data_IF_520093950554
#
_entry.id   IF_520093950554
#
_cell.length_a   1.000
_cell.length_b   1.000
_cell.length_c   1.000
_cell.angle_alpha   90.00
_cell.angle_beta   90.00
_cell.angle_gamma   90.00
#
_symmetry.space_group_name_H-M   'P 1'
#
loop_
_entity.id
_entity.type
_entity.pdbx_description
1 polymer ?
#
# COMPACT_ATOMS: atom_id res chain seq x y z
N UNK A 1 -44.66 -26.77 23.84
CA UNK A 1 -43.59 -26.32 22.61
C UNK A 1 -42.33 -25.97 23.74
N UNK A 2 -41.33 -25.94 23.05
CA UNK A 2 -40.32 -26.33 24.28
C UNK A 2 -39.91 -24.49 24.24
N UNK A 3 -39.77 -24.14 25.75
CA UNK A 3 -39.17 -22.87 25.79
C UNK A 3 -37.75 -23.21 25.47
N UNK A 4 -37.09 -22.71 24.29
CA UNK A 4 -35.71 -22.46 24.07
C UNK A 4 -35.73 -21.15 24.66
N UNK A 5 -34.46 -21.67 26.01
CA UNK A 5 -33.64 -20.49 26.51
C UNK A 5 -32.90 -19.50 25.40
N UNK A 6 -32.66 -18.85 25.34
CA UNK A 6 -32.15 -17.90 24.15
C UNK A 6 -30.40 -17.85 24.68
N UNK A 7 -29.79 -18.46 24.34
CA UNK A 7 -28.36 -18.48 24.35
C UNK A 7 -27.79 -17.11 24.53
N UNK A 8 -26.79 -17.04 25.70
CA UNK A 8 -25.94 -15.71 25.35
C UNK A 8 -25.64 -15.34 24.24
N UNK A 9 -25.31 -16.53 23.76
CA UNK A 9 -24.79 -16.27 21.59
C UNK A 9 -25.51 -15.92 21.10
N UNK A 10 -27.30 -15.64 21.43
CA UNK A 10 -28.09 -15.33 20.46
C UNK A 10 -28.36 -13.99 20.83
N UNK A 11 -28.57 -13.91 22.30
CA UNK A 11 -28.43 -11.83 22.40
C UNK A 11 -27.46 -11.35 21.81
N UNK A 12 -26.64 -11.67 22.07
CA UNK A 12 -25.20 -10.92 21.63
C UNK A 12 -25.59 -11.09 20.12
N UNK A 13 -25.53 -11.86 19.18
CA UNK A 13 -26.20 -12.07 17.84
C UNK A 13 -27.05 -10.80 17.78
N UNK A 14 -28.07 -10.59 18.63
CA UNK A 14 -29.41 -9.64 18.37
C UNK A 14 -28.66 -7.98 18.57
N UNK A 15 -27.35 -7.80 19.69
CA UNK A 15 -26.67 -6.40 19.87
C UNK A 15 -25.98 -6.11 18.91
N UNK A 16 -25.56 -7.12 18.59
CA UNK A 16 -24.38 -6.72 17.24
C UNK A 16 -25.02 -6.61 16.04
N UNK A 17 -26.15 -7.16 15.34
CA UNK A 17 -26.63 -7.19 14.72
C UNK A 17 -26.59 -5.83 13.65
N UNK A 18 -26.75 -4.74 14.66
CA UNK A 18 -26.41 -3.57 13.91
C UNK A 18 -25.40 -2.20 13.33
N UNK A 19 -23.73 -3.32 14.31
CA UNK A 19 -23.09 -2.88 14.13
C UNK A 19 -22.28 -3.66 13.30
N UNK A 20 -21.38 -3.01 11.63
CA UNK A 20 -20.87 -3.80 10.85
C UNK A 20 -19.49 -4.39 11.17
N UNK A 21 -19.10 -3.62 12.67
CA UNK A 21 -17.22 -3.91 12.72
C UNK A 21 -17.03 -4.45 14.18
N UNK A 22 -18.06 -5.19 14.31
CA UNK A 22 -18.60 -6.22 15.68
C UNK A 22 -18.42 -7.73 14.68
N UNK A 23 -17.55 -8.58 15.50
CA UNK A 23 -17.64 -9.85 15.52
C UNK A 23 -17.84 -10.77 16.88
N UNK A 24 -18.79 -11.97 16.87
CA UNK A 24 -18.96 -12.23 17.99
C UNK A 24 -18.59 -13.91 17.84
N UNK A 25 -17.89 -14.33 18.61
CA UNK A 25 -17.12 -16.01 18.96
C UNK A 25 -18.50 -16.60 20.29
N UNK A 26 -19.73 -16.05 20.33
CA UNK A 26 -20.75 -16.91 20.94
C UNK A 26 -20.49 -16.63 22.69
N UNK A 27 -19.08 -16.24 22.97
CA UNK A 27 -18.80 -15.73 24.73
C UNK A 27 -18.39 -14.34 24.75
N UNK A 28 -17.41 -14.43 23.66
CA UNK A 28 -17.06 -12.58 24.00
C UNK A 28 -17.14 -11.75 21.91
N UNK A 29 -16.88 -10.67 22.06
CA UNK A 29 -17.21 -9.56 21.48
C UNK A 29 -16.20 -8.38 21.39
N UNK A 30 -15.74 -8.99 19.74
CA UNK A 30 -14.33 -8.21 18.95
C UNK A 30 -15.00 -7.30 18.20
N UNK A 31 -14.19 -6.23 18.50
CA UNK A 31 -14.28 -5.04 17.52
C UNK A 31 -12.85 -4.74 16.35
N UNK A 32 -13.62 -5.24 14.81
CA UNK A 32 -12.41 -4.91 14.36
C UNK A 32 -11.86 -3.66 13.78
N UNK A 33 -12.93 -3.15 14.22
CA UNK A 33 -12.34 -0.91 13.66
C UNK A 33 -11.13 -0.88 14.88
N UNK A 34 -11.19 -1.13 16.20
CA UNK A 34 -10.11 -1.15 17.17
C UNK A 34 -9.82 -2.26 17.38
N UNK A 35 -9.10 -3.59 16.57
CA UNK A 35 -8.70 -4.58 17.43
C UNK A 35 -8.56 -4.96 18.56
N UNK A 36 -9.63 -4.64 19.44
CA UNK A 36 -9.88 -5.30 20.91
C UNK A 36 -11.36 -5.83 21.51
N UNK A 37 -10.88 -6.75 22.21
CA UNK A 37 -12.18 -7.17 22.75
C UNK A 37 -12.68 -5.92 23.69
N UNK A 38 -14.70 -6.21 23.64
CA UNK A 38 -15.23 -5.56 24.04
C UNK A 38 -16.13 -6.23 25.00
N UNK A 39 -16.31 -6.08 26.41
CA UNK A 39 -16.65 -5.94 27.48
C UNK A 39 -18.39 -6.13 26.78
N UNK A 40 -19.13 -7.73 26.65
CA UNK A 40 -20.30 -7.99 26.91
C UNK A 40 -21.28 -8.39 27.87
N UNK A 41 -21.28 -7.81 28.84
CA UNK A 41 -21.94 -8.90 30.17
C UNK A 41 -22.99 -7.67 30.01
N UNK A 42 -22.91 -6.78 29.50
CA UNK A 42 -24.69 -6.24 29.25
C UNK A 42 -24.55 -5.38 27.78
N UNK A 43 -25.30 -4.87 27.28
CA UNK A 43 -25.15 -4.33 26.30
C UNK A 43 -25.05 -2.87 25.58
N UNK A 44 -25.53 -2.14 26.84
CA UNK A 44 -24.66 -0.68 27.07
C UNK A 44 -23.28 -0.54 27.17
N UNK A 45 -22.48 -1.67 27.49
CA UNK A 45 -21.28 -2.04 27.16
C UNK A 45 -20.86 -1.59 25.56
N UNK A 46 -21.67 -2.21 25.31
CA UNK A 46 -21.19 -2.37 23.02
C UNK A 46 -21.64 -0.87 22.84
N UNK A 47 -22.37 -0.31 23.03
CA UNK A 47 -23.60 0.74 22.50
C UNK A 47 -22.16 1.85 22.98
N UNK A 48 -21.77 1.77 24.57
CA UNK A 48 -20.99 2.88 25.22
C UNK A 48 -19.30 2.86 23.98
N UNK A 49 -18.67 1.80 23.79
CA UNK A 49 -17.59 1.29 22.80
C UNK A 49 -18.31 1.91 21.45
N UNK A 50 -19.41 2.05 20.95
CA UNK A 50 -19.75 2.70 19.86
C UNK A 50 -19.58 3.95 19.80
N UNK A 51 -20.14 4.69 20.89
CA UNK A 51 -19.99 6.27 21.19
C UNK A 51 -18.86 6.62 21.63
N UNK A 52 -17.98 6.23 21.85
CA UNK A 52 -16.41 6.56 22.37
C UNK A 52 -16.05 7.28 20.45
N UNK A 53 -15.34 8.62 21.57
CA UNK A 53 -14.42 8.88 19.97
C UNK A 53 -13.48 8.28 19.77
N UNK A 54 -12.72 7.46 20.12
CA UNK A 54 -11.75 6.42 19.75
C UNK A 54 -12.28 5.44 18.74
N UNK A 55 -13.27 4.95 18.98
CA UNK A 55 -13.96 4.18 18.10
C UNK A 55 -14.59 4.82 17.03
N UNK A 56 -14.75 5.77 16.64
CA UNK A 56 -15.48 6.69 15.59
C UNK A 56 -14.28 7.74 14.53
N UNK A 57 -12.87 7.57 15.38
CA UNK A 57 -11.67 7.52 14.87
C UNK A 57 -11.23 6.55 14.00
N UNK A 58 -10.99 5.19 14.97
CA UNK A 58 -10.58 4.36 14.43
C UNK A 58 -11.62 3.78 13.43
N UNK A 59 -13.29 3.65 13.06
CA UNK A 59 -13.78 3.39 12.16
C UNK A 59 -13.55 4.10 10.97
N UNK A 60 -13.23 5.39 11.29
CA UNK A 60 -13.26 6.23 9.78
C UNK A 60 -11.87 6.06 9.46
N UNK A 61 -10.84 5.26 10.00
CA UNK A 61 -9.65 4.43 9.86
C UNK A 61 -9.85 3.48 8.60
N UNK A 62 -10.65 2.43 9.47
CA UNK A 62 -11.34 1.11 8.99
C UNK A 62 -11.44 1.57 7.94
N UNK A 63 -12.70 1.92 7.52
CA UNK A 63 -13.28 1.96 6.26
C UNK A 63 -12.58 2.67 5.29
N UNK A 64 -11.96 3.76 5.60
CA UNK A 64 -10.79 4.17 4.63
C UNK A 64 -9.84 2.91 4.17
N UNK A 65 -10.33 2.55 3.67
CA UNK A 65 -10.02 1.15 2.69
C UNK A 65 -7.88 0.58 3.69
N UNK A 66 -8.16 0.10 5.24
CA UNK A 66 -6.86 -0.29 5.49
C UNK A 66 -6.73 -2.13 4.50
N UNK A 67 -6.13 -1.80 3.29
CA UNK A 67 -5.29 -2.84 2.85
C UNK A 67 -4.39 -3.15 3.74
N UNK A 68 -4.02 -4.02 4.51
CA UNK A 68 -3.09 -4.67 5.21
C UNK A 68 -2.07 -4.45 4.56
N UNK A 69 -0.91 -3.38 4.36
CA UNK A 69 0.23 -2.99 3.95
C UNK A 69 1.13 -4.07 4.00
N UNK A 70 1.42 -5.06 3.77
CA UNK A 70 3.23 -5.24 3.82
C UNK A 70 4.21 -4.09 3.79
N UNK A 71 5.06 -3.78 4.56
CA UNK A 71 5.82 -2.63 4.72
C UNK A 71 6.46 -2.89 3.00
N UNK A 72 6.17 -3.34 2.08
CA UNK A 72 6.27 -2.94 1.06
C UNK A 72 5.75 -2.75 -0.01
N UNK A 73 4.96 -2.63 0.03
CA UNK A 73 4.03 -1.96 -0.97
C UNK A 73 2.76 -0.49 -0.45
N UNK A 74 3.42 0.04 0.68
CA UNK A 74 2.67 1.48 0.59
C UNK A 74 3.55 2.56 -0.07
N UNK A 75 4.62 2.55 -0.72
CA UNK A 75 5.37 3.23 -1.94
C UNK A 75 5.16 2.87 -3.08
N UNK A 76 3.72 2.31 -2.73
CA UNK A 76 3.62 2.26 -4.64
C UNK A 76 2.51 2.91 -5.41
N UNK A 77 1.62 3.33 -4.20
CA UNK A 77 -0.12 3.84 -4.69
C UNK A 77 0.35 5.25 -4.80
N UNK A 78 0.81 6.07 -4.40
CA UNK A 78 1.13 7.40 -4.45
C UNK A 78 2.06 8.05 -5.65
N UNK A 79 2.65 7.03 -6.25
CA UNK A 79 4.00 6.82 -7.00
C UNK A 79 4.20 6.55 -8.39
N UNK A 80 2.42 5.56 -9.00
CA UNK A 80 2.45 5.41 -10.04
C UNK A 80 2.81 6.49 -11.32
N UNK A 81 2.07 7.32 -11.49
CA UNK A 81 2.10 8.29 -12.18
C UNK A 81 3.56 9.19 -12.76
N UNK A 82 4.30 9.33 -11.44
CA UNK A 82 5.67 10.03 -10.99
C UNK A 82 6.89 8.82 -11.54
N UNK A 83 6.51 7.60 -10.86
CA UNK A 83 7.54 6.38 -11.35
C UNK A 83 7.45 5.74 -12.61
N UNK A 84 6.35 6.07 -13.37
CA UNK A 84 6.02 5.56 -14.89
C UNK A 84 6.86 6.43 -15.48
N UNK A 85 6.33 8.33 -15.32
CA UNK A 85 7.52 8.88 -15.94
C UNK A 85 8.81 8.98 -16.14
N UNK A 86 9.38 8.55 -14.92
CA UNK A 86 10.90 8.51 -14.17
C UNK A 86 11.67 6.78 -14.56
N UNK A 87 10.87 5.85 -14.80
CA UNK A 87 11.03 5.12 -15.01
C UNK A 87 11.63 5.02 -16.73
N UNK A 88 10.59 5.49 -17.39
CA UNK A 88 10.44 6.22 -18.83
C UNK A 88 11.92 6.76 -19.36
N UNK A 89 12.27 7.70 -18.41
CA UNK A 89 12.97 8.60 -18.87
C UNK A 89 14.25 8.00 -18.63
N UNK A 90 14.61 7.24 -17.69
CA UNK A 90 15.75 6.36 -17.32
C UNK A 90 16.05 5.22 -18.16
N UNK A 91 14.96 4.51 -19.14
CA UNK A 91 14.97 3.72 -19.97
C UNK A 91 15.62 4.76 -21.49
N UNK A 92 14.80 5.78 -21.41
CA UNK A 92 15.05 6.28 -22.59
C UNK A 92 16.26 6.51 -22.75
N UNK A 93 16.98 7.20 -21.72
CA UNK A 93 18.22 7.40 -21.50
C UNK A 93 19.56 6.45 -21.37
N UNK A 94 18.81 5.06 -21.11
CA UNK A 94 19.59 3.89 -21.05
C UNK A 94 19.47 3.25 -22.50
N UNK A 95 18.50 3.18 -23.18
CA UNK A 95 18.07 2.83 -24.72
C UNK A 95 18.97 3.37 -25.28
N UNK A 96 18.98 5.06 -25.30
CA UNK A 96 19.85 5.88 -26.35
C UNK A 96 21.17 5.93 -26.38
N UNK A 97 21.83 5.75 -24.86
CA UNK A 97 23.97 5.47 -24.87
C UNK A 97 23.72 4.13 -25.69
N UNK A 98 22.69 3.33 -25.37
CA UNK A 98 23.03 2.02 -25.96
C UNK A 98 23.28 1.69 -27.69
N UNK A 99 22.20 2.47 -27.86
CA UNK A 99 22.01 2.65 -29.25
C UNK A 99 23.35 3.47 -29.86
N UNK A 100 23.54 4.12 -29.61
CA UNK A 100 25.26 5.36 -29.81
C UNK A 100 25.76 4.44 -29.38
N UNK A 101 25.96 3.53 -28.99
CA UNK A 101 27.08 3.15 -28.05
C UNK A 101 28.09 3.71 -27.36
N UNK A 102 27.21 4.45 -26.84
CA UNK A 102 27.98 4.97 -25.36
C UNK A 102 28.26 4.42 -24.38
N UNK A 103 29.47 4.22 -23.80
CA UNK A 103 29.48 3.32 -22.44
C UNK A 103 29.29 4.39 -21.28
N UNK A 104 28.39 3.62 -20.21
CA UNK A 104 27.67 4.10 -19.25
C UNK A 104 28.41 4.92 -18.20
N UNK A 105 29.59 4.09 -18.20
CA UNK A 105 30.64 4.62 -17.50
C UNK A 105 31.22 6.30 -17.61
N UNK A 106 30.78 6.65 -18.59
CA UNK A 106 30.40 8.27 -18.80
C UNK A 106 29.38 8.76 -17.86
N UNK A 107 28.72 8.76 -17.41
CA UNK A 107 28.02 9.22 -16.50
C UNK A 107 28.20 9.09 -15.14
N UNK A 108 29.23 8.11 -14.91
CA UNK A 108 30.19 8.75 -13.74
C UNK A 108 31.03 9.72 -13.53
N UNK A 109 31.63 10.06 -14.51
CA UNK A 109 32.42 11.72 -14.49
C UNK A 109 31.12 13.29 -14.55
N UNK A 110 31.49 13.44 -13.04
CA UNK A 110 30.74 14.64 -12.08
C UNK A 110 30.48 15.78 -13.47
N UNK A 111 31.50 16.10 -14.42
CA UNK A 111 31.17 17.44 -15.22
C UNK A 111 30.19 16.53 -16.19
N UNK A 112 30.08 15.54 -16.53
CA UNK A 112 29.05 15.38 -18.00
C UNK A 112 27.39 15.01 -17.02
N UNK A 113 27.64 14.24 -15.63
CA UNK A 113 26.79 14.08 -14.71
C UNK A 113 25.67 15.64 -14.43
N UNK A 114 26.33 16.73 -14.13
CA UNK A 114 26.27 17.83 -13.56
C UNK A 114 25.81 18.71 -14.89
N UNK A 115 25.69 18.71 -16.04
CA UNK A 115 25.46 18.75 -17.34
C UNK A 115 23.76 18.33 -17.10
N UNK A 116 23.98 17.12 -17.48
CA UNK A 116 22.95 16.42 -17.71
C UNK A 116 22.05 16.81 -16.83
N UNK A 117 22.17 16.69 -15.67
CA UNK A 117 21.06 17.39 -14.27
C UNK A 117 20.78 18.83 -14.20
N UNK A 118 21.65 19.33 -14.71
CA UNK A 118 21.49 20.82 -15.11
C UNK A 118 20.23 21.16 -16.12
N UNK A 119 20.70 20.29 -17.40
CA UNK A 119 19.68 20.71 -18.80
C UNK A 119 18.52 20.41 -18.31
N UNK A 120 18.50 18.85 -17.89
CA UNK A 120 17.55 17.71 -17.84
C UNK A 120 16.33 17.78 -16.22
N UNK A 121 16.84 18.54 -15.51
CA UNK A 121 15.99 18.87 -14.19
C UNK A 121 15.67 17.77 -13.38
N UNK A 122 16.35 16.57 -13.74
CA UNK A 122 16.30 15.44 -13.25
C UNK A 122 17.61 14.73 -12.77
N UNK A 123 17.60 13.70 -11.94
CA UNK A 123 18.45 12.89 -11.51
C UNK A 123 19.09 12.24 -12.27
N UNK A 124 20.30 12.00 -12.47
CA UNK A 124 20.76 11.17 -13.63
C UNK A 124 21.70 10.12 -12.73
N UNK A 125 21.02 8.75 -13.19
CA UNK A 125 21.67 7.49 -12.54
C UNK A 125 22.79 6.86 -12.40
N UNK A 126 23.78 6.13 -12.01
CA UNK A 126 24.92 6.12 -12.20
C UNK A 126 24.88 4.52 -13.12
N UNK A 127 26.22 4.28 -13.67
CA UNK A 127 26.06 2.64 -14.49
C UNK A 127 25.31 1.83 -13.44
N UNK A 128 26.26 1.56 -12.00
CA UNK A 128 25.46 0.23 -11.21
C UNK A 128 23.77 0.45 -11.26
N UNK A 129 23.14 1.84 -11.48
CA UNK A 129 21.59 1.04 -11.70
C UNK A 129 21.25 1.52 -12.84
N UNK A 130 21.78 2.09 -13.72
CA UNK A 130 21.57 1.45 -15.22
C UNK A 130 21.73 -0.09 -15.36
N UNK A 131 22.73 -0.70 -15.27
CA UNK A 131 23.19 -2.05 -15.66
C UNK A 131 22.29 -2.78 -14.51
N UNK A 132 22.06 -2.57 -13.57
CA UNK A 132 21.26 -3.28 -12.74
C UNK A 132 19.54 -3.73 -13.17
N UNK A 133 19.29 -2.02 -13.18
CA UNK A 133 17.35 -2.29 -13.42
C UNK A 133 16.78 -2.17 -15.17
N UNK A 134 18.02 -1.32 -16.17
CA UNK A 134 17.37 -1.03 -17.20
C UNK A 134 17.73 -1.96 -18.65
N UNK A 135 19.17 -2.13 -18.18
CA UNK A 135 20.13 -2.50 -19.36
C UNK A 135 19.18 -4.27 -19.70
N UNK A 136 18.60 -4.51 -18.94
CA UNK A 136 17.52 -6.16 -19.13
C UNK A 136 16.60 -5.66 -19.90
N UNK A 137 15.72 -4.42 -19.63
CA UNK A 137 14.52 -4.18 -20.55
C UNK A 137 14.35 -3.74 -21.60
N UNK A 138 16.38 -2.88 -21.76
CA UNK A 138 16.65 -2.54 -23.43
C UNK A 138 16.96 -3.34 -24.53
N UNK A 139 17.81 -4.73 -23.71
CA UNK A 139 17.83 -6.08 -24.82
C UNK A 139 16.66 -6.47 -24.97
N UNK A 140 15.86 -6.48 -24.39
CA UNK A 140 14.05 -7.15 -24.46
C UNK A 140 13.05 -6.41 -25.68
N UNK A 141 13.47 -4.79 -25.65
CA UNK A 141 12.42 -4.33 -26.19
C UNK A 141 13.19 -4.44 -27.74
N UNK A 142 14.46 -4.37 -27.81
CA UNK A 142 15.40 -4.16 -29.06
C UNK A 142 14.87 -5.56 -29.67
N UNK A 143 14.47 -6.83 -29.43
CA UNK A 143 14.17 -7.97 -29.70
C UNK A 143 12.72 -8.69 -30.44
N UNK A 144 12.13 -7.18 -29.71
CA UNK A 144 10.14 -7.52 -29.95
C UNK A 144 10.19 -6.52 -31.80
N UNK A 145 11.03 -5.55 -31.56
CA UNK A 145 10.43 -4.55 -33.22
C UNK A 145 11.87 -5.29 -34.55
N UNK A 146 12.01 -6.59 -34.67
CA UNK A 146 12.61 -7.67 -35.99
C UNK A 146 11.86 -7.97 -36.48
#
# INVERSE_FOLDING_TARGET
MPKVSSSKADLLKKWIKNAKHLSTDGTVVYCNACSKQVSSNQKFQIDQHLAIAIHKEMEKRFNGKVQQTFVSTALCCSSQQNQDSKNEFYFDLCNSMAQSNIPWNKLEQLAFRKFLEKYCNRHIPNESTLRKKYLKKCYQNHRKGD
#
